data_IF_817169641329
#
_entry.id   IF_817169641329
#
_cell.length_a   1.000
_cell.length_b   1.000
_cell.length_c   1.000
_cell.angle_alpha   90.00
_cell.angle_beta   90.00
_cell.angle_gamma   90.00
#
_symmetry.space_group_name_H-M   'P 1'
#
loop_
_entity.id
_entity.type
_entity.pdbx_description
1 polymer ?
#
# COMPACT_ATOMS: atom_id res chain seq x y z
N UNK A 1 6.21 -12.95 -7.97
CA UNK A 1 6.65 -13.24 -7.05
C UNK A 1 7.60 -11.65 -6.56
N UNK A 2 8.34 -11.40 -7.44
CA UNK A 2 8.85 -9.93 -7.31
C UNK A 2 7.80 -8.63 -6.23
N UNK A 3 6.70 -8.53 -6.38
CA UNK A 3 5.93 -7.78 -5.71
C UNK A 3 5.65 -8.30 -4.25
N UNK A 4 5.60 -9.12 -4.12
CA UNK A 4 5.61 -9.81 -2.85
C UNK A 4 7.03 -9.56 -1.78
N UNK A 5 7.94 -9.55 -2.47
CA UNK A 5 9.16 -9.40 -1.95
C UNK A 5 9.57 -7.55 -1.84
N UNK A 6 8.84 -6.72 -2.54
CA UNK A 6 9.20 -5.40 -1.81
C UNK A 6 8.22 -5.39 -1.21
N UNK A 7 6.90 -5.60 -0.77
CA UNK A 7 6.20 -6.02 0.13
C UNK A 7 6.91 -6.46 1.99
N UNK A 8 7.39 -7.21 1.60
CA UNK A 8 8.52 -7.60 2.76
C UNK A 8 9.44 -6.62 2.97
N UNK A 9 9.97 -5.58 2.51
CA UNK A 9 10.48 -4.63 3.02
C UNK A 9 9.92 -3.33 3.29
N UNK A 10 8.65 -3.26 2.98
CA UNK A 10 7.69 -2.35 4.06
C UNK A 10 7.12 -2.79 4.94
N UNK A 11 6.60 -4.12 5.18
CA UNK A 11 6.39 -4.60 6.44
C UNK A 11 7.35 -5.45 7.06
N UNK A 12 8.45 -5.44 7.84
CA UNK A 12 9.37 -6.14 8.69
C UNK A 12 8.57 -6.65 9.92
N UNK A 13 7.78 -5.52 10.59
CA UNK A 13 7.02 -6.04 11.87
C UNK A 13 5.92 -6.31 11.85
N UNK A 14 5.33 -7.06 12.91
CA UNK A 14 3.22 -7.19 12.79
C UNK A 14 2.76 -5.51 13.25
N UNK A 15 3.80 -4.63 13.46
CA UNK A 15 2.84 -3.04 14.09
C UNK A 15 3.91 -2.13 12.70
N UNK A 16 4.46 -2.93 12.02
CA UNK A 16 4.85 -1.73 10.88
C UNK A 16 3.52 -1.56 9.92
N UNK A 17 3.13 -0.19 9.56
CA UNK A 17 2.23 0.44 9.05
C UNK A 17 3.08 1.10 7.78
N UNK A 18 2.64 1.25 6.45
CA UNK A 18 3.00 1.96 5.55
C UNK A 18 2.23 1.77 3.98
N UNK A 19 2.41 2.56 3.65
CA UNK A 19 1.99 2.55 2.01
C UNK A 19 2.67 2.42 1.00
N UNK A 20 2.44 1.56 -0.28
CA UNK A 20 2.76 1.32 -1.22
C UNK A 20 2.39 1.84 -2.32
N UNK A 21 3.22 2.31 -3.39
CA UNK A 21 2.78 3.29 -4.52
C UNK A 21 2.75 2.09 -5.70
N UNK A 22 1.93 1.98 -6.37
CA UNK A 22 2.34 1.46 -7.77
C UNK A 22 1.73 2.04 -8.89
N UNK A 23 2.94 2.50 -9.38
CA UNK A 23 3.03 4.05 -9.87
C UNK A 23 3.54 3.54 -11.67
N UNK A 24 2.29 2.65 -12.26
CA UNK A 24 2.21 2.04 -13.53
C UNK A 24 1.01 2.05 -13.87
N UNK A 25 0.36 2.96 -14.79
CA UNK A 25 -0.37 3.71 -15.87
C UNK A 25 -1.24 1.74 -16.20
N UNK A 26 -0.44 1.29 -16.73
CA UNK A 26 -0.43 0.18 -17.12
C UNK A 26 -1.37 -0.92 -16.16
N UNK A 27 -1.03 -0.75 -14.97
CA UNK A 27 -1.82 -1.35 -14.28
C UNK A 27 -3.51 -1.67 -14.34
N UNK A 28 -4.25 -0.09 -15.14
CA UNK A 28 -5.30 -0.04 -14.93
C UNK A 28 -5.84 -0.53 -16.48
N UNK A 29 -4.80 -0.64 -17.83
CA UNK A 29 -4.78 -0.42 -18.95
C UNK A 29 -4.97 -1.87 -19.87
N UNK A 30 -3.93 -2.84 -18.71
CA UNK A 30 -3.98 -4.44 -19.37
C UNK A 30 -4.59 -5.55 -18.46
N UNK A 31 -5.05 -6.52 -18.85
CA UNK A 31 -5.44 -7.27 -17.81
C UNK A 31 -4.44 -8.03 -17.08
N UNK A 32 -3.34 -8.00 -16.84
CA UNK A 32 -2.73 -8.62 -15.84
C UNK A 32 -2.17 -7.76 -14.60
N UNK A 33 -2.75 -6.65 -14.74
CA UNK A 33 -3.29 -5.34 -13.37
C UNK A 33 -4.25 -6.14 -12.29
N UNK A 34 -4.79 -7.05 -12.49
CA UNK A 34 -6.39 -7.84 -11.74
C UNK A 34 -5.40 -8.86 -11.01
N UNK A 35 -4.48 -9.38 -12.40
CA UNK A 35 -3.45 -10.56 -11.34
C UNK A 35 -2.55 -9.71 -10.82
N UNK A 36 -1.89 -8.57 -10.56
CA UNK A 36 -0.90 -8.49 -9.46
C UNK A 36 -1.92 -7.91 -8.33
N UNK A 37 -2.65 -7.12 -8.34
CA UNK A 37 -3.28 -6.80 -7.20
C UNK A 37 -4.27 -7.82 -6.53
N UNK A 38 -4.73 -9.06 -7.42
CA UNK A 38 -4.50 -10.41 -6.71
C UNK A 38 -3.53 -10.90 -6.24
N UNK A 39 -2.47 -10.61 -6.21
CA UNK A 39 -1.38 -11.37 -5.77
C UNK A 39 -0.88 -10.65 -4.39
N UNK A 40 -1.45 -9.68 -4.17
CA UNK A 40 -0.91 -8.60 -2.84
C UNK A 40 -1.93 -9.45 -1.14
N UNK A 41 -1.26 -8.86 -0.25
CA UNK A 41 -2.00 -9.15 0.88
C UNK A 41 -3.09 -8.14 0.55
N UNK A 42 -4.70 -8.81 1.44
CA UNK A 42 -5.99 -7.23 1.56
C UNK A 42 -5.62 -6.10 2.14
N UNK A 43 -5.37 -5.16 1.39
CA UNK A 43 -5.30 -3.63 1.61
C UNK A 43 -6.23 -2.89 1.38
N UNK A 44 -6.02 -1.93 2.20
CA UNK A 44 -6.67 -0.78 0.98
C UNK A 44 -6.63 -0.07 0.24
N UNK A 45 -7.32 0.08 -0.92
CA UNK A 45 -6.88 0.58 -2.49
C UNK A 45 -7.12 2.14 -2.56
N UNK A 46 -6.35 3.01 -3.44
CA UNK A 46 -6.52 4.35 -3.40
C UNK A 46 -5.93 5.10 -4.76
N UNK A 47 -6.17 5.84 -5.52
CA UNK A 47 -5.80 6.56 -5.91
C UNK A 47 -5.64 7.71 -5.82
N UNK A 48 -6.26 8.19 -4.62
CA UNK A 48 -6.04 9.86 -4.22
C UNK A 48 -5.12 10.07 -2.95
N UNK A 49 -3.76 11.26 -3.31
CA UNK A 49 -2.94 11.11 -2.83
C UNK A 49 -3.72 11.95 -1.15
N UNK A 50 -4.67 12.32 -1.05
CA UNK A 50 -5.07 12.65 0.00
C UNK A 50 -5.52 11.17 0.73
N UNK A 51 -6.07 10.10 0.57
CA UNK A 51 -6.10 9.28 1.20
C UNK A 51 -4.46 8.69 1.89
N UNK A 52 -3.19 8.76 1.45
CA UNK A 52 -2.26 8.92 1.77
C UNK A 52 -1.95 10.01 2.78
N UNK A 53 -2.17 11.03 2.58
CA UNK A 53 -2.24 12.61 3.69
C UNK A 53 -2.59 11.86 4.79
N UNK A 54 -3.74 11.21 5.07
CA UNK A 54 -5.03 10.71 5.65
C UNK A 54 -4.16 9.56 6.59
N UNK A 55 -3.72 8.59 5.79
CA UNK A 55 -3.16 7.65 6.67
C UNK A 55 -2.00 8.22 7.62
N UNK A 56 -1.51 9.08 6.90
CA UNK A 56 -0.12 9.27 8.12
C UNK A 56 -0.36 10.07 8.73
N UNK A 57 -1.72 11.02 8.99
CA UNK A 57 -2.17 11.99 9.52
C UNK A 57 -2.86 11.45 10.72
N UNK A 58 -3.47 10.04 10.88
CA UNK A 58 -4.10 9.31 11.99
C UNK A 58 -2.64 8.55 13.03
N UNK A 59 -1.67 8.41 12.33
CA UNK A 59 -0.89 8.25 13.25
C UNK A 59 -0.34 9.27 14.68
N UNK A 60 -0.72 10.24 14.30
CA UNK A 60 -0.27 11.85 14.95
C UNK A 60 -0.62 11.86 16.44
N UNK A 61 -1.78 11.41 16.51
CA UNK A 61 -3.26 11.40 17.19
C UNK A 61 -2.95 10.76 18.60
N UNK A 62 -2.48 9.56 18.63
CA UNK A 62 -2.20 8.70 19.40
C UNK A 62 -0.43 8.84 20.04
N UNK A 63 -0.02 10.13 20.99
CA UNK A 63 1.09 10.64 21.82
C UNK A 63 -0.35 10.77 23.20
N UNK A 64 -0.85 9.97 23.83
CA UNK A 64 -1.22 10.36 25.56
C UNK A 64 0.46 10.32 26.34
N UNK A 65 0.33 11.29 26.59
CA UNK A 65 1.55 11.98 27.81
C UNK A 65 2.28 10.94 28.29
#
# INVERSE_FOLDING_TARGET
>A
LRLKQGLGRLLRTRDDRGVMALLDARLHTKGYGKQILNALPPARRTSSIKDVERFFAEEQEEVPF
#
